data_IF_699977572507
#
_entry.id   IF_699977572507
#
_cell.length_a   1.000
_cell.length_b   1.000
_cell.length_c   1.000
_cell.angle_alpha   90.00
_cell.angle_beta   90.00
_cell.angle_gamma   90.00
#
_symmetry.space_group_name_H-M   'P 1'
#
loop_
_entity.id
_entity.type
_entity.pdbx_description
1 polymer ?
#
# COMPACT_ATOMS: atom_id res chain seq x y z
N UNK A 1 -2.26 -12.95 -19.21
CA UNK A 1 -2.12 -14.45 -18.27
C UNK A 1 -2.85 -14.38 -17.04
N UNK A 2 -3.73 -15.50 -16.42
CA UNK A 2 -4.59 -15.27 -14.92
C UNK A 2 -3.68 -16.73 -15.00
N UNK A 3 -3.67 -16.75 -13.58
CA UNK A 3 -3.65 -18.40 -13.05
C UNK A 3 -4.71 -18.95 -12.51
N UNK A 4 -4.66 -20.16 -12.62
CA UNK A 4 -5.83 -20.88 -12.53
C UNK A 4 -6.33 -20.90 -11.32
N UNK A 5 -6.07 -20.29 -10.37
CA UNK A 5 -6.65 -19.77 -9.02
C UNK A 5 -7.49 -18.28 -9.25
N UNK A 6 -7.59 -18.23 -10.58
CA UNK A 6 -8.02 -16.60 -10.95
C UNK A 6 -7.22 -15.02 -10.91
N UNK A 7 -5.89 -15.39 -10.26
CA UNK A 7 -4.83 -14.43 -9.82
C UNK A 7 -4.48 -13.95 -10.82
N UNK A 8 -4.12 -12.25 -11.00
CA UNK A 8 -3.03 -12.13 -11.79
C UNK A 8 -1.88 -11.65 -11.30
N UNK A 9 -0.81 -11.82 -12.53
CA UNK A 9 0.65 -11.71 -12.13
C UNK A 9 1.52 -10.63 -11.18
N UNK A 10 1.96 -10.56 -10.73
CA UNK A 10 2.60 -9.56 -10.16
C UNK A 10 3.38 -8.13 -10.92
N UNK A 11 3.96 -9.06 -11.61
CA UNK A 11 4.82 -7.84 -12.64
C UNK A 11 5.17 -8.67 -13.86
N UNK A 12 4.82 -7.78 -14.84
CA UNK A 12 5.07 -8.04 -16.38
C UNK A 12 6.08 -7.69 -16.78
N UNK A 13 6.57 -7.96 -17.83
CA UNK A 13 7.56 -7.47 -18.77
C UNK A 13 6.86 -6.97 -20.09
N UNK A 14 6.41 -6.11 -20.55
CA UNK A 14 5.71 -6.09 -21.67
C UNK A 14 4.10 -6.52 -21.63
N UNK A 15 4.19 -7.15 -22.05
CA UNK A 15 2.91 -7.94 -22.32
C UNK A 15 3.11 -9.63 -22.05
N UNK A 16 3.88 -10.32 -21.58
CA UNK A 16 4.22 -11.26 -20.90
C UNK A 16 4.67 -11.48 -19.22
N UNK A 17 4.38 -12.55 -18.86
CA UNK A 17 4.47 -12.66 -17.07
C UNK A 17 5.76 -12.48 -17.07
N UNK A 18 6.61 -11.48 -16.17
CA UNK A 18 7.69 -11.64 -15.77
C UNK A 18 8.67 -13.09 -15.02
N UNK A 19 9.82 -13.46 -15.24
CA UNK A 19 10.16 -14.71 -14.85
C UNK A 19 10.26 -14.29 -13.39
N UNK A 20 9.71 -15.11 -12.89
CA UNK A 20 10.59 -15.89 -11.32
C UNK A 20 9.79 -14.59 -10.46
N UNK A 21 8.15 -14.28 -10.96
CA UNK A 21 6.94 -13.40 -10.56
C UNK A 21 5.94 -13.89 -10.03
N UNK A 22 5.32 -13.58 -8.92
CA UNK A 22 4.60 -14.30 -8.54
C UNK A 22 2.90 -13.79 -8.80
N UNK A 23 1.57 -14.82 -8.81
CA UNK A 23 0.57 -14.41 -8.82
C UNK A 23 -0.65 -13.74 -7.55
N UNK A 24 -0.19 -12.67 -7.75
CA UNK A 24 -0.67 -11.92 -6.26
C UNK A 24 -2.36 -11.82 -5.72
N UNK A 25 -2.44 -12.46 -4.31
CA UNK A 25 -3.94 -12.15 -4.23
C UNK A 25 -3.73 -10.59 -4.39
N UNK A 26 -2.94 -9.86 -3.47
CA UNK A 26 -3.42 -7.97 -3.06
C UNK A 26 -3.26 -7.06 -4.31
N UNK A 27 -2.65 -7.94 -5.32
CA UNK A 27 -2.35 -6.91 -6.42
C UNK A 27 -4.22 -7.48 -7.26
N UNK A 28 -4.23 -8.68 -7.64
CA UNK A 28 -5.14 -8.59 -7.81
C UNK A 28 -6.86 -7.92 -7.33
N UNK A 29 -6.61 -7.95 -6.00
CA UNK A 29 -7.88 -7.49 -5.39
C UNK A 29 -7.73 -5.55 -5.14
N UNK A 30 -6.67 -5.09 -5.51
CA UNK A 30 -6.46 -3.57 -5.33
C UNK A 30 -6.65 -3.50 -7.02
N UNK A 31 -5.81 -3.93 -8.06
CA UNK A 31 -6.38 -4.03 -9.94
C UNK A 31 -7.92 -3.79 -9.70
N UNK A 32 -8.36 -4.85 -8.88
CA UNK A 32 -10.12 -5.09 -9.10
C UNK A 32 -11.39 -4.28 -8.91
N UNK A 33 -10.86 -4.02 -7.30
CA UNK A 33 -11.75 -2.96 -6.52
C UNK A 33 -11.13 -1.26 -7.58
N UNK A 34 -9.71 -0.81 -8.01
CA UNK A 34 -9.60 0.51 -8.41
C UNK A 34 -10.28 0.21 -9.95
N UNK A 35 -10.36 -1.20 -10.95
CA UNK A 35 -10.98 -1.41 -12.13
C UNK A 35 -12.60 -0.69 -11.69
N UNK A 36 -13.07 -1.75 -10.32
CA UNK A 36 -14.62 -1.24 -10.34
C UNK A 36 -14.79 0.20 -10.37
N UNK A 37 -14.22 1.01 -8.71
CA UNK A 37 -14.44 2.22 -9.05
C UNK A 37 -14.17 3.04 -10.11
N UNK A 38 -13.59 2.84 -11.41
CA UNK A 38 -13.02 3.70 -12.63
C UNK A 38 -14.35 3.31 -13.41
N UNK A 39 -15.12 2.08 -13.51
CA UNK A 39 -16.28 1.47 -13.88
C UNK A 39 -17.03 2.78 -13.80
N UNK A 40 -17.36 2.45 -11.97
CA UNK A 40 -18.26 3.65 -11.41
C UNK A 40 -18.31 4.83 -12.01
N UNK A 41 -17.39 5.64 -11.74
CA UNK A 41 -16.63 6.77 -11.94
C UNK A 41 -16.89 7.42 -13.69
N UNK A 42 -17.02 6.07 -14.64
CA UNK A 42 -17.31 6.39 -16.09
C UNK A 42 -18.52 6.03 -16.52
N UNK A 43 -19.71 5.41 -15.24
CA UNK A 43 -20.72 5.29 -15.24
C UNK A 43 -20.61 4.25 -16.73
N UNK A 44 -19.74 3.31 -16.80
CA UNK A 44 -19.65 2.06 -17.39
C UNK A 44 -19.88 0.74 -16.43
N UNK A 45 -20.37 -0.14 -17.21
CA UNK A 45 -21.01 -1.36 -16.23
C UNK A 45 -19.74 -2.02 -15.96
N UNK A 46 -19.56 -2.41 -14.28
CA UNK A 46 -18.19 -3.53 -14.12
C UNK A 46 -18.29 -4.75 -13.52
N UNK A 47 -19.88 -5.33 -14.27
CA UNK A 47 -19.96 -7.05 -14.29
C UNK A 47 -18.95 -7.95 -14.80
N UNK A 48 -18.03 -7.66 -15.55
CA UNK A 48 -17.19 -8.46 -15.87
C UNK A 48 -15.65 -8.17 -14.95
N UNK A 49 -15.64 -7.14 -14.03
CA UNK A 49 -14.64 -7.24 -13.14
C UNK A 49 -15.12 -8.12 -11.82
N UNK A 50 -16.44 -7.44 -11.54
CA UNK A 50 -16.74 -8.47 -10.47
C UNK A 50 -16.78 -9.63 -10.63
N UNK A 51 -17.10 -10.30 -11.61
CA UNK A 51 -17.26 -11.73 -11.94
C UNK A 51 -15.64 -12.13 -11.72
N UNK A 52 -14.43 -11.76 -12.53
CA UNK A 52 -12.99 -11.90 -12.25
C UNK A 52 -12.65 -11.91 -10.84
N UNK A 53 -12.98 -11.29 -9.95
CA UNK A 53 -12.75 -11.01 -8.89
C UNK A 53 -13.54 -11.80 -7.78
N UNK A 54 -14.80 -12.57 -8.19
CA UNK A 54 -16.09 -13.41 -7.45
C UNK A 54 -15.16 -14.90 -8.33
N UNK A 55 -14.57 -15.21 -8.78
CA UNK A 55 -14.14 -16.09 -9.79
C UNK A 55 -12.40 -16.51 -9.49
N UNK A 56 -11.98 -15.93 -8.27
CA UNK A 56 -10.90 -15.95 -7.27
C UNK A 56 -11.31 -17.37 -6.91
N UNK A 57 -10.27 -18.13 -7.13
CA UNK A 57 -10.65 -19.49 -5.87
C UNK A 57 -9.61 -19.79 -4.58
N UNK A 58 -10.79 -18.57 -4.35
CA UNK A 58 -10.26 -18.46 -2.11
C UNK A 58 -9.76 -19.52 -1.58
N UNK A 59 -10.68 -20.85 -2.15
CA UNK A 59 -10.08 -22.53 -1.63
C UNK A 59 -8.67 -22.78 -1.65
N UNK A 60 -8.08 -22.55 -3.00
CA UNK A 60 -7.11 -22.68 -3.20
C UNK A 60 -5.86 -21.96 -2.25
N UNK A 61 -6.59 -20.46 -2.04
CA UNK A 61 -5.69 -19.72 -1.42
C UNK A 61 -5.77 -19.57 0.13
N UNK A 62 -6.85 -20.42 0.81
CA UNK A 62 -6.77 -20.83 2.25
C UNK A 62 -6.48 -22.21 2.93
N UNK A 63 -5.66 -22.33 3.62
CA UNK A 63 -5.38 -24.49 3.75
C UNK A 63 -6.38 -24.71 4.60
N UNK A 64 -6.56 -25.96 5.12
CA UNK A 64 -7.74 -26.82 5.62
C UNK A 64 -8.06 -26.64 6.69
N UNK A 65 -7.27 -25.38 7.20
CA UNK A 65 -7.59 -25.55 8.50
C UNK A 65 -8.10 -23.45 8.70
N UNK A 66 -8.73 -23.03 7.87
CA UNK A 66 -9.04 -21.88 7.46
C UNK A 66 -8.17 -21.04 8.48
N UNK A 67 -6.91 -21.07 7.80
CA UNK A 67 -5.64 -20.12 8.00
C UNK A 67 -5.95 -18.48 7.02
N UNK A 68 -5.41 -17.67 7.63
CA UNK A 68 -5.08 -16.49 6.74
C UNK A 68 -5.24 -16.85 5.28
N UNK A 69 -5.74 -16.19 4.41
CA UNK A 69 -5.04 -16.14 2.67
C UNK A 69 -4.17 -16.09 2.35
N UNK A 70 -3.10 -16.84 1.07
CA UNK A 70 -2.22 -16.56 1.23
C UNK A 70 -1.66 -15.75 0.13
N UNK A 71 -0.70 -15.00 -0.12
CA UNK A 71 -0.07 -14.10 -0.50
C UNK A 71 -0.45 -14.34 -2.22
N UNK A 72 -0.21 -15.37 -2.41
CA UNK A 72 -0.54 -16.22 -4.10
C UNK A 72 0.28 -17.33 -4.05
N UNK A 73 0.82 -16.86 -5.40
CA UNK A 73 1.35 -18.49 -5.58
C UNK A 73 2.76 -17.99 -6.78
N UNK A 74 4.00 -18.94 -5.86
CA UNK A 74 5.36 -17.89 -6.60
C UNK A 74 6.06 -19.03 -7.00
N UNK A 75 6.88 -18.92 -7.80
CA UNK A 75 7.73 -19.84 -8.62
C UNK A 75 9.41 -19.28 -8.12
N UNK A 76 9.48 -20.36 -6.94
CA UNK A 76 10.64 -19.59 -6.42
C UNK A 76 12.25 -19.97 -7.16
N UNK A 77 11.56 -20.96 -8.01
CA UNK A 77 13.08 -22.05 -8.70
C UNK A 77 13.18 -21.44 -10.13
N UNK A 78 11.91 -20.37 -10.71
CA UNK A 78 11.84 -19.82 -12.26
C UNK A 78 12.16 -21.35 -13.20
N UNK A 79 11.03 -22.05 -13.01
CA UNK A 79 10.53 -23.29 -13.50
C UNK A 79 9.82 -23.10 -13.88
N UNK A 80 8.65 -22.43 -14.15
CA UNK A 80 7.59 -22.40 -14.72
C UNK A 80 6.55 -23.28 -13.86
N UNK A 81 6.89 -23.88 -12.61
CA UNK A 81 6.15 -24.72 -11.91
C UNK A 81 5.51 -23.34 -10.80
N UNK A 82 4.29 -23.30 -10.50
CA UNK A 82 3.93 -22.47 -9.25
C UNK A 82 3.22 -23.10 -8.09
N UNK A 83 4.10 -23.01 -6.61
CA UNK A 83 3.30 -23.22 -5.51
C UNK A 83 3.31 -22.36 -4.67
N UNK A 84 2.19 -22.40 -3.94
CA UNK A 84 1.46 -21.79 -2.87
C UNK A 84 2.70 -21.25 -1.82
N UNK A 85 1.88 -19.76 -1.73
CA UNK A 85 3.19 -18.75 -1.18
C UNK A 85 3.31 -19.58 0.32
N UNK A 86 4.54 -19.56 1.17
CA UNK A 86 4.47 -19.81 2.49
C UNK A 86 4.03 -18.77 2.93
N UNK A 87 4.17 -17.10 2.49
CA UNK A 87 3.52 -16.22 3.32
C UNK A 87 1.92 -15.96 3.36
N UNK A 88 1.62 -15.83 4.37
CA UNK A 88 -0.19 -15.27 4.55
C UNK A 88 -0.61 -13.64 5.08
N UNK A 89 -1.60 -13.59 4.59
CA UNK A 89 -2.69 -12.42 5.05
C UNK A 89 -3.20 -12.68 6.66
N UNK A 90 -1.67 -12.32 7.57
CA UNK A 90 -1.99 -12.63 8.94
C UNK A 90 -1.93 -11.55 9.57
N UNK A 91 -1.23 -10.48 9.66
CA UNK A 91 -1.04 -9.12 10.09
C UNK A 91 -1.97 -8.36 9.90
N UNK A 92 -1.95 -7.87 10.97
CA UNK A 92 -2.97 -6.17 10.27
C UNK A 92 -2.09 -5.19 9.60
N UNK A 93 -3.13 -5.08 8.77
CA UNK A 93 -2.90 -3.95 7.29
C UNK A 93 -3.64 -3.34 6.78
N UNK A 94 -3.70 -2.32 5.49
CA UNK A 94 -4.03 -2.16 4.59
C UNK A 94 -4.48 -3.21 3.18
N UNK A 95 -3.52 -4.00 2.94
CA UNK A 95 -3.24 -4.94 2.15
C UNK A 95 -4.25 -6.02 2.51
N UNK A 96 -4.03 -6.73 3.75
CA UNK A 96 -4.36 -7.75 4.14
C UNK A 96 -5.70 -7.81 4.22
N UNK A 97 -6.51 -6.16 4.89
CA UNK A 97 -8.11 -6.09 5.15
C UNK A 97 -8.55 -5.88 3.59
N UNK A 98 -8.30 -5.38 2.60
CA UNK A 98 -7.96 -5.27 1.53
C UNK A 98 -8.78 -6.78 0.41
N UNK A 99 -7.85 -7.74 0.91
CA UNK A 99 -7.49 -8.81 0.77
C UNK A 99 -9.00 -9.48 1.42
N UNK A 100 -8.64 -9.22 2.35
CA UNK A 100 -10.37 -9.41 3.22
C UNK A 100 -11.72 -9.32 3.04
N UNK A 101 -11.89 -8.10 2.53
CA UNK A 101 -12.92 -7.02 1.53
C UNK A 101 -13.42 -8.54 0.79
N UNK A 102 -11.98 -8.13 -0.51
CA UNK A 102 -12.48 -9.42 -1.85
C UNK A 102 -13.19 -10.74 -1.19
N UNK A 103 -12.40 -11.42 -0.45
CA UNK A 103 -12.92 -12.26 0.43
C UNK A 103 -14.16 -12.55 0.50
N UNK A 104 -14.08 -11.80 1.97
CA UNK A 104 -15.75 -11.47 2.43
C UNK A 104 -17.01 -11.51 0.81
N UNK A 105 -16.77 -9.96 -0.07
CA UNK A 105 -17.66 -9.87 -0.19
C UNK A 105 -17.48 -11.24 -1.95
N UNK A 106 -16.76 -12.03 -2.37
CA UNK A 106 -17.22 -13.50 -3.14
C UNK A 106 -17.27 -14.32 -2.19
N UNK A 107 -17.10 -14.84 -1.18
CA UNK A 107 -17.76 -15.92 -0.38
C UNK A 107 -18.97 -15.67 0.44
N UNK A 108 -19.08 -14.63 0.93
CA UNK A 108 -19.59 -14.57 2.48
C UNK A 108 -19.27 -14.61 3.77
N UNK A 109 -17.85 -14.58 3.75
CA UNK A 109 -17.06 -15.44 5.15
C UNK A 109 -16.05 -14.37 4.97
N UNK A 110 -15.64 -13.76 6.85
CA UNK A 110 -14.52 -13.09 6.75
C UNK A 110 -13.47 -13.75 7.17
N UNK A 111 -12.15 -13.45 6.89
CA UNK A 111 -11.09 -14.19 6.11
C UNK A 111 -10.41 -13.77 7.77
N UNK A 112 -9.50 -14.90 8.06
CA UNK A 112 -8.82 -15.02 9.83
C UNK A 112 -7.93 -14.26 9.91
N UNK A 113 -7.38 -13.17 10.53
CA UNK A 113 -5.84 -12.48 10.95
C UNK A 113 -5.55 -13.49 12.26
N UNK A 114 -4.58 -14.02 12.49
CA UNK A 114 -4.24 -14.53 13.46
C UNK A 114 -3.39 -13.41 14.25
N UNK A 115 -2.30 -12.87 13.77
CA UNK A 115 -1.40 -11.92 14.37
C UNK A 115 -1.53 -10.73 14.65
N UNK A 116 -2.69 -10.14 15.01
CA UNK A 116 -3.39 -8.73 15.41
C UNK A 116 -3.37 -8.63 16.82
N UNK A 117 -2.63 -7.43 17.08
CA UNK A 117 -2.94 -6.93 18.67
C UNK A 117 -3.29 -5.47 18.05
N UNK A 118 -4.39 -4.97 18.39
CA UNK A 118 -5.07 -3.85 18.66
C UNK A 118 -4.65 -2.43 19.38
N UNK A 119 -3.28 -3.14 20.44
CA UNK A 119 -2.77 -2.01 21.14
C UNK A 119 -1.43 -1.65 20.30
N UNK A 120 -1.25 -2.55 19.04
CA UNK A 120 0.55 -1.99 18.43
C UNK A 120 -0.29 -0.94 17.71
N UNK A 121 -0.05 -0.22 17.30
CA UNK A 121 -0.22 0.83 16.27
C UNK A 121 0.64 0.44 14.88
N UNK A 122 1.12 -0.17 14.87
CA UNK A 122 1.83 -0.96 13.51
C UNK A 122 1.49 -2.13 13.19
N UNK A 123 1.26 -1.82 11.74
CA UNK A 123 1.65 -3.10 10.44
C UNK A 123 2.91 -4.08 10.71
N UNK A 124 2.82 -4.88 10.19
CA UNK A 124 4.04 -5.94 10.12
C UNK A 124 5.40 -5.23 10.69
N UNK A 125 5.73 -4.29 9.38
CA UNK A 125 7.39 -4.00 9.39
C UNK A 125 6.95 -2.27 9.63
N UNK A 126 5.30 -1.77 9.89
CA UNK A 126 5.76 -0.22 10.27
C UNK A 126 5.65 0.42 8.62
N UNK A 127 5.64 0.18 7.46
CA UNK A 127 5.58 0.77 6.63
C UNK A 127 4.62 1.38 5.96
N UNK A 128 4.47 3.02 5.95
CA UNK A 128 3.49 4.24 5.74
C UNK A 128 2.65 3.97 4.88
N UNK A 129 2.94 3.23 3.94
CA UNK A 129 1.41 2.67 3.02
C UNK A 129 0.69 1.79 3.71
N UNK A 130 1.29 0.59 4.34
CA UNK A 130 -0.11 -0.22 4.59
C UNK A 130 -0.90 0.33 5.59
N UNK A 131 -0.12 1.32 6.44
CA UNK A 131 -0.89 2.14 7.39
C UNK A 131 -2.40 2.69 7.19
N UNK A 132 -1.80 3.19 5.95
CA UNK A 132 -2.49 4.60 5.08
C UNK A 132 -3.30 4.34 3.95
N UNK A 133 -2.84 3.22 3.14
CA UNK A 133 -3.84 3.17 2.07
C UNK A 133 -5.17 2.99 2.09
N UNK A 134 -5.58 1.99 3.05
CA UNK A 134 -7.19 1.57 3.10
C UNK A 134 -8.04 2.95 3.17
N UNK A 135 -7.73 4.42 3.74
CA UNK A 135 -8.13 5.09 3.57
C UNK A 135 -7.97 6.12 2.23
N UNK A 136 -7.73 5.44 1.54
CA UNK A 136 -7.66 5.90 -0.28
C UNK A 136 -8.73 5.51 -1.10
N UNK A 137 -9.26 4.17 -0.71
CA UNK A 137 -10.52 2.86 -1.19
C UNK A 137 -11.76 3.05 -0.49
N UNK A 138 -11.23 2.85 0.72
CA UNK A 138 -12.78 2.63 1.62
C UNK A 138 -12.57 3.75 2.50
N UNK A 139 -14.04 4.21 3.03
CA UNK A 139 -13.74 4.87 4.30
C UNK A 139 -12.97 3.58 5.71
N UNK A 140 -12.21 4.63 6.15
CA UNK A 140 -12.39 4.24 7.65
C UNK A 140 -12.83 3.71 8.52
N UNK A 141 -13.20 2.40 8.85
CA UNK A 141 -14.24 1.89 10.04
C UNK A 141 -13.66 2.74 11.27
N UNK A 142 -14.99 3.23 12.36
CA UNK A 142 -14.14 3.28 13.26
C UNK A 142 -13.63 2.15 13.86
N UNK A 143 -14.09 1.13 14.41
CA UNK A 143 -13.98 -0.29 14.94
C UNK A 143 -13.85 -1.47 13.89
N UNK A 144 -12.82 -2.79 13.39
CA UNK A 144 -13.08 -3.44 13.13
C UNK A 144 -13.57 -4.79 13.48
N UNK A 145 -13.93 -5.94 12.52
CA UNK A 145 -14.35 -7.08 13.30
C UNK A 145 -12.91 -7.93 13.87
N UNK A 146 -12.17 -7.16 13.90
CA UNK A 146 -10.68 -7.81 15.00
C UNK A 146 -10.71 -6.75 16.27
N UNK A 147 -11.44 -5.75 16.15
CA UNK A 147 -10.86 -4.72 17.40
C UNK A 147 -10.22 -3.68 17.20
N UNK A 148 -9.69 -3.23 15.91
CA UNK A 148 -8.55 -2.10 15.72
C UNK A 148 -9.95 -1.51 15.20
N UNK A 149 -9.33 0.02 16.03
CA UNK A 149 -9.87 1.35 15.58
C UNK A 149 -8.85 1.99 14.62
N UNK A 150 -9.41 2.24 13.60
CA UNK A 150 -8.78 2.56 12.44
C UNK A 150 -8.01 4.33 12.61
N UNK A 151 -9.00 4.85 12.64
CA UNK A 151 -8.83 5.95 12.86
C UNK A 151 -7.37 6.46 14.01
N UNK A 152 -7.75 5.90 15.08
CA UNK A 152 -6.49 5.57 16.22
C UNK A 152 -5.20 5.32 15.71
N UNK A 153 -5.76 3.70 15.10
CA UNK A 153 -4.10 3.76 14.50
C UNK A 153 -3.68 4.46 13.64
N UNK A 154 -4.39 4.74 12.38
CA UNK A 154 -3.15 6.35 11.23
C UNK A 154 -3.09 6.86 12.35
N UNK A 155 -3.79 7.48 13.08
CA UNK A 155 -2.90 8.40 14.05
C UNK A 155 -1.40 8.51 14.80
N UNK A 156 -1.74 7.53 15.48
CA UNK A 156 -0.88 6.60 16.01
C UNK A 156 0.84 5.70 15.45
N UNK A 157 0.71 5.52 14.38
CA UNK A 157 1.63 4.93 13.18
C UNK A 157 1.99 5.65 12.48
N UNK A 158 0.89 7.60 12.32
CA UNK A 158 1.41 8.63 11.84
C UNK A 158 2.37 9.90 12.75
N UNK A 159 1.94 9.24 14.02
CA UNK A 159 3.13 9.76 15.20
C UNK A 159 4.61 8.98 15.28
N UNK A 160 4.70 7.76 15.25
CA UNK A 160 6.18 6.96 14.61
C UNK A 160 6.51 7.00 13.52
N UNK A 161 6.16 7.39 12.27
CA UNK A 161 6.29 8.34 11.34
C UNK A 161 7.39 9.44 11.85
N UNK A 162 6.77 10.23 12.22
CA UNK A 162 7.11 11.46 12.85
C UNK A 162 8.20 11.49 13.89
N UNK A 163 8.44 10.81 14.84
CA UNK A 163 8.77 10.25 16.38
C UNK A 163 10.27 9.24 15.30
N UNK A 164 10.38 8.87 14.38
CA UNK A 164 11.65 8.04 13.81
C UNK A 164 12.72 8.65 13.52
N UNK A 165 14.00 7.98 14.20
CA UNK A 165 15.15 8.64 13.84
C UNK A 165 15.52 8.82 12.71
N UNK A 166 14.60 9.50 11.65
CA UNK A 166 15.81 10.03 9.92
C UNK A 166 17.01 10.60 10.01
N UNK A 167 17.60 10.80 11.44
CA UNK A 167 19.07 11.41 11.39
C UNK A 167 18.94 12.88 11.08
N UNK A 168 19.90 13.87 11.32
CA UNK A 168 20.09 15.48 12.17
C UNK A 168 19.15 15.95 10.34
N UNK A 169 19.98 15.54 9.44
CA UNK A 169 19.61 16.31 7.88
C UNK A 169 18.31 16.60 7.75
N UNK A 170 17.52 15.22 7.94
CA UNK A 170 16.00 14.58 7.55
C UNK A 170 15.23 15.54 8.69
N UNK A 171 15.85 15.22 9.94
CA UNK A 171 15.08 15.72 11.05
C UNK A 171 14.78 17.00 11.12
N UNK A 172 15.98 18.34 10.97
CA UNK A 172 15.82 19.06 10.80
C UNK A 172 15.22 20.32 9.92
N UNK A 173 14.73 19.42 9.02
CA UNK A 173 13.94 20.24 7.59
C UNK A 173 12.50 19.28 7.97
N UNK A 174 12.22 18.50 8.97
CA UNK A 174 10.67 18.18 9.19
C UNK A 174 10.59 17.26 7.94
N UNK A 175 11.37 16.61 7.33
CA UNK A 175 11.17 15.56 6.07
C UNK A 175 10.80 13.85 7.21
N UNK A 176 10.00 13.31 6.81
CA UNK A 176 9.70 11.88 7.04
C UNK A 176 8.93 11.36 5.89
N UNK A 177 8.95 10.23 5.96
CA UNK A 177 8.10 9.10 5.52
C UNK A 177 8.44 7.88 4.66
N UNK A 178 8.57 6.74 5.61
CA UNK A 178 9.28 5.68 5.10
C UNK A 178 7.81 4.55 4.76
N UNK A 179 8.08 4.06 3.89
CA UNK A 179 6.76 3.76 2.77
C UNK A 179 7.72 2.92 1.92
N UNK A 180 7.49 1.85 1.23
CA UNK A 180 7.62 0.90 0.07
C UNK A 180 8.08 1.97 -1.05
N UNK A 181 9.37 1.54 -1.36
CA UNK A 181 10.30 2.69 -2.67
C UNK A 181 11.43 1.82 -2.90
N UNK A 182 11.89 2.07 -3.94
CA UNK A 182 13.18 2.03 -4.75
C UNK A 182 14.00 3.22 -3.58
N UNK A 183 15.11 2.63 -3.58
CA UNK A 183 15.94 2.97 -2.90
C UNK A 183 16.51 4.13 -3.53
N UNK A 184 17.14 5.70 -2.79
CA UNK A 184 17.53 6.66 -3.47
C UNK A 184 19.00 6.60 -4.06
N UNK A 185 19.28 5.63 -5.12
CA UNK A 185 20.88 5.59 -6.08
C UNK A 185 19.83 5.60 -7.51
N UNK A 186 21.43 5.92 -8.18
CA UNK A 186 21.08 6.47 -9.44
C UNK A 186 21.25 4.98 -10.35
N UNK A 187 20.35 4.13 -10.02
CA UNK A 187 20.81 2.89 -10.95
C UNK A 187 19.65 1.64 -10.15
N UNK A 188 18.12 2.02 -10.33
CA UNK A 188 17.98 1.13 -11.61
C UNK A 188 17.58 -0.65 -11.58
N UNK A 189 18.05 -1.03 -10.22
CA UNK A 189 18.08 -2.59 -9.92
C UNK A 189 16.99 -2.40 -9.48
N UNK A 190 15.71 -3.65 -10.00
CA UNK A 190 14.50 -3.73 -8.94
C UNK A 190 15.18 -4.53 -7.56
N UNK A 191 16.54 -5.11 -7.83
CA UNK A 191 16.88 -5.21 -6.09
C UNK A 191 17.01 -4.22 -5.46
N UNK A 192 16.61 -2.97 -5.71
CA UNK A 192 16.60 -1.94 -4.65
C UNK A 192 15.57 -1.68 -4.02
N UNK A 193 14.48 -2.24 -4.12
CA UNK A 193 12.90 -1.92 -3.74
C UNK A 193 13.02 -2.95 -3.01
N UNK A 194 12.03 -2.14 -1.46
CA UNK A 194 12.01 -2.30 0.28
C UNK A 194 10.56 -1.93 0.84
N UNK A 195 10.23 -2.62 1.71
CA UNK A 195 9.16 -2.32 2.36
C UNK A 195 9.53 -1.43 3.75
N UNK A 196 10.08 -0.09 3.38
CA UNK A 196 10.67 0.38 4.73
C UNK A 196 9.74 0.95 5.49
N UNK A 197 10.04 0.61 6.84
CA UNK A 197 9.37 0.63 8.01
C UNK A 197 9.59 1.24 8.95
N UNK A 198 8.84 1.79 10.38
CA UNK A 198 9.57 2.60 11.38
C UNK A 198 9.59 1.27 12.10
N UNK A 199 9.17 -0.14 12.39
CA UNK A 199 8.66 -1.28 13.03
C UNK A 199 10.42 -1.83 13.16
N UNK A 200 11.40 -1.69 12.56
CA UNK A 200 12.89 -2.18 12.17
C UNK A 200 12.88 -3.73 12.34
N UNK A 201 11.79 -4.06 11.90
CA UNK A 201 11.93 -5.88 11.44
C UNK A 201 12.48 -6.00 9.93
N UNK A 202 12.49 -4.96 9.29
CA UNK A 202 12.45 -4.88 7.91
C UNK A 202 13.78 -4.64 7.42
N UNK A 203 14.50 -5.62 6.68
CA UNK A 203 15.58 -5.62 5.97
C UNK A 203 15.84 -4.31 4.64
N UNK A 204 15.99 -3.44 5.57
CA UNK A 204 16.22 -2.31 4.79
C UNK A 204 17.35 -0.83 5.20
N UNK A 205 17.31 0.29 4.66
CA UNK A 205 18.30 0.94 4.69
C UNK A 205 18.08 1.35 7.05
N UNK A 206 16.78 0.92 7.09
CA UNK A 206 16.78 1.22 8.57
C UNK A 206 16.80 0.51 9.57
N UNK A 207 18.03 -0.66 9.42
CA UNK A 207 18.13 -1.52 10.52
C UNK A 207 19.75 -1.45 10.23
N UNK A 208 20.10 -0.20 10.35
CA UNK A 208 21.67 0.24 10.27
C UNK A 208 22.77 -0.70 8.46
N UNK A 209 22.15 -1.83 7.91
CA UNK A 209 22.77 -2.02 7.10
C UNK A 209 22.79 -1.83 5.72
N UNK A 210 22.05 -0.62 5.82
CA UNK A 210 22.22 0.30 4.50
C UNK A 210 23.27 1.11 4.14
N UNK A 211 23.54 0.59 2.89
CA UNK A 211 24.91 1.84 2.54
C UNK A 211 24.82 2.45 1.73
N UNK A 212 23.44 3.25 2.46
CA UNK A 212 22.95 5.09 2.21
C UNK A 212 23.20 5.64 3.32
N UNK A 213 22.92 5.12 4.64
CA UNK A 213 23.51 5.45 5.90
C UNK A 213 22.61 6.86 6.08
N UNK A 214 21.15 6.55 5.79
CA UNK A 214 20.43 7.34 6.05
C UNK A 214 19.14 6.99 5.59
N UNK A 215 17.80 7.35 6.33
CA UNK A 215 16.53 7.28 6.16
C UNK A 215 15.89 7.41 4.83
N UNK A 216 15.18 6.74 4.26
CA UNK A 216 14.80 7.36 3.10
C UNK A 216 13.30 7.97 3.10
N UNK A 217 13.28 8.59 2.24
CA UNK A 217 11.54 9.18 2.44
C UNK A 217 11.08 8.90 0.90
N UNK A 218 9.56 8.48 1.10
CA UNK A 218 9.04 8.31 0.33
C UNK A 218 7.67 9.32 0.03
N UNK A 219 7.69 10.01 -1.30
CA UNK A 219 7.21 11.08 -1.04
C UNK A 219 5.23 10.61 -1.60
N UNK A 220 4.87 9.69 -1.86
CA UNK A 220 3.47 9.07 -2.11
C UNK A 220 3.14 8.91 -0.56
N UNK A 221 4.20 8.51 0.91
CA UNK A 221 3.72 8.60 1.73
C UNK A 221 3.29 9.92 2.23
N UNK A 222 3.96 10.99 2.15
CA UNK A 222 3.94 12.47 2.84
C UNK A 222 2.52 12.50 1.92
N UNK A 223 2.15 11.91 0.09
CA UNK A 223 0.89 12.84 -0.13
C UNK A 223 -0.59 11.73 0.56
N UNK A 224 -0.45 10.88 1.26
CA UNK A 224 -1.33 10.06 1.72
C UNK A 224 -1.65 10.94 3.07
N UNK A 225 -0.58 11.31 3.67
CA UNK A 225 -0.66 11.88 5.07
C UNK A 225 -1.56 13.52 5.63
N UNK A 226 -1.41 13.70 4.14
CA UNK A 226 -1.54 15.37 3.83
C UNK A 226 -3.64 15.58 4.17
N UNK A 227 -3.98 14.20 4.37
CA UNK A 227 -5.58 14.45 4.51
C UNK A 227 -5.25 14.61 6.17
N UNK A 228 -4.88 13.41 7.12
CA UNK A 228 -4.50 13.18 8.50
C UNK A 228 -3.47 14.02 8.92
N UNK A 229 -2.75 14.84 8.51
CA UNK A 229 -1.41 15.70 9.25
C UNK A 229 -0.80 16.41 8.28
N UNK A 230 -1.98 17.82 7.93
CA UNK A 230 -1.73 18.61 6.80
C UNK A 230 -0.32 19.58 6.78
N UNK A 231 -0.34 20.05 8.32
CA UNK A 231 1.00 20.64 8.83
C UNK A 231 2.37 20.18 8.35
N UNK A 232 2.55 18.69 8.77
CA UNK A 232 3.98 18.15 8.60
C UNK A 232 4.24 17.56 7.23
N UNK A 233 3.18 16.62 6.61
CA UNK A 233 2.90 16.41 5.14
C UNK A 233 3.22 17.71 4.44
N UNK A 234 2.74 18.61 4.41
CA UNK A 234 2.89 19.84 3.35
C UNK A 234 4.24 20.64 3.55
N UNK A 235 5.16 19.99 4.85
CA UNK A 235 6.70 20.64 4.74
C UNK A 235 6.93 20.00 3.82
N UNK A 236 7.10 18.65 3.89
CA UNK A 236 7.81 17.87 2.75
C UNK A 236 7.30 18.32 1.16
N UNK A 237 6.31 18.42 1.18
CA UNK A 237 6.07 18.92 -0.14
C UNK A 237 6.10 20.47 -0.57
N UNK A 238 6.64 21.22 0.58
CA UNK A 238 7.16 22.16 0.28
C UNK A 238 8.52 22.22 -0.17
N UNK A 239 9.23 20.78 0.54
CA UNK A 239 10.75 21.25 0.16
C UNK A 239 10.63 20.61 -0.99
N UNK A 240 10.43 19.48 -1.22
CA UNK A 240 10.05 18.79 -2.38
C UNK A 240 10.44 19.87 -4.24
N UNK A 241 8.64 21.00 -3.87
CA UNK A 241 8.69 21.71 -4.61
C UNK A 241 9.44 22.82 -4.64
N UNK A 242 10.68 23.11 -3.73
CA UNK A 242 11.06 24.24 -4.21
C UNK A 242 12.64 23.29 -4.75
N UNK A 243 12.68 22.13 -5.37
CA UNK A 243 13.98 21.55 -6.18
C UNK A 243 13.04 21.06 -7.24
N UNK A 244 14.13 21.48 -8.45
CA UNK A 244 13.61 21.36 -9.69
C UNK A 244 13.82 20.35 -10.51
N UNK A 245 14.67 19.31 -9.35
CA UNK A 245 15.00 18.35 -10.16
C UNK A 245 14.21 16.98 -9.25
N UNK A 246 13.66 17.06 -8.23
CA UNK A 246 13.46 16.79 -7.56
C UNK A 246 11.54 16.73 -7.54
N UNK A 247 11.19 18.12 -8.06
CA UNK A 247 9.90 17.77 -8.33
C UNK A 247 9.21 18.71 -9.65
N UNK A 248 9.24 17.77 -10.52
CA UNK A 248 8.67 18.33 -12.09
C UNK A 248 7.23 17.89 -12.28
N UNK A 249 7.02 18.86 -13.28
CA UNK A 249 5.55 19.40 -13.28
C UNK A 249 4.19 18.14 -13.94
N UNK A 250 5.19 17.06 -14.19
CA UNK A 250 4.53 15.59 -14.23
C UNK A 250 4.93 15.19 -13.11
N UNK A 251 5.60 14.81 -12.06
CA UNK A 251 5.93 14.07 -11.36
C UNK A 251 7.04 14.35 -10.56
N UNK A 252 7.26 13.79 -9.17
CA UNK A 252 8.28 13.54 -8.25
C UNK A 252 9.54 12.41 -8.20
N UNK A 253 9.98 12.36 -7.73
CA UNK A 253 11.08 11.43 -7.46
C UNK A 253 10.21 10.19 -6.64
N UNK A 254 10.78 8.97 -6.84
CA UNK A 254 10.32 8.05 -6.60
C UNK A 254 10.88 7.70 -4.51
N UNK A 255 11.53 8.01 -4.81
CA UNK A 255 12.33 8.15 -2.85
C UNK A 255 13.57 9.16 -2.87
N UNK A 256 13.43 9.89 -1.76
CA UNK A 256 15.11 10.59 -1.65
C UNK A 256 15.60 10.40 -0.16
N UNK A 257 17.07 10.92 -0.09
CA UNK A 257 17.52 10.79 1.35
C UNK A 257 18.39 11.93 1.10
N UNK A 258 18.75 12.57 2.18
CA UNK A 258 19.85 13.62 2.57
C UNK A 258 20.37 12.94 3.73
N UNK A 259 22.07 13.30 3.08
CA UNK A 259 23.28 12.14 3.69
C UNK A 259 23.50 13.49 4.78
N UNK A 260 24.58 13.11 6.01
CA UNK A 260 25.30 14.14 6.79
C UNK A 260 26.19 15.11 6.70
N UNK A 261 26.77 14.65 5.17
CA UNK A 261 27.39 16.02 4.58
C UNK A 261 26.29 16.63 3.59
N UNK A 262 25.39 16.39 3.70
CA UNK A 262 24.20 17.64 2.64
C UNK A 262 23.99 16.94 1.35
N UNK A 263 24.47 16.18 1.07
CA UNK A 263 24.00 15.57 -0.47
C UNK A 263 22.90 15.10 -0.33
N UNK A 264 22.39 15.36 -1.32
CA UNK A 264 20.28 14.91 -1.34
C UNK A 264 20.82 13.64 -3.03
N UNK A 265 20.14 12.81 -2.51
CA UNK A 265 20.45 11.31 -3.75
C UNK A 265 18.63 11.00 -3.65
N UNK A 266 18.29 10.84 -5.01
CA UNK A 266 16.81 10.24 -5.16
C UNK A 266 16.93 9.28 -6.35
N UNK A 267 15.80 8.18 -6.07
CA UNK A 267 15.96 7.23 -7.17
C UNK A 267 14.77 7.98 -8.28
N UNK A 268 15.11 8.45 -9.39
CA UNK A 268 14.02 8.92 -10.78
C UNK A 268 13.15 7.80 -11.10
N UNK A 269 12.96 6.64 -10.87
CA UNK A 269 12.12 5.38 -11.43
C UNK A 269 11.15 6.13 -11.15
N UNK A 270 9.76 6.03 -11.56
CA UNK A 270 8.98 6.31 -11.23
C UNK A 270 7.61 5.02 -11.42
N UNK A 271 7.52 4.00 -10.38
CA UNK A 271 6.43 3.37 -10.20
C UNK A 271 5.27 3.91 -10.45
N UNK A 272 4.16 2.80 -10.94
CA UNK A 272 3.30 3.64 -11.37
C UNK A 272 2.01 3.27 -9.97
N UNK A 273 2.78 2.16 -9.10
CA UNK A 273 1.64 2.37 -7.92
C UNK A 273 2.30 3.31 -6.97
N UNK A 274 3.10 3.70 -6.56
CA UNK A 274 3.61 4.98 -6.02
C UNK A 274 3.05 6.13 -6.09
N UNK A 275 2.78 6.60 -7.99
CA UNK A 275 2.51 7.93 -8.11
C UNK A 275 1.03 8.01 -8.40
N UNK A 276 0.39 6.59 -7.96
CA UNK A 276 -1.01 6.48 -8.05
C UNK A 276 -1.49 6.63 -6.35
N UNK A 277 -0.64 6.11 -5.44
CA UNK A 277 -0.78 5.88 -3.75
C UNK A 277 -0.94 8.42 -3.85
N UNK A 278 0.39 8.51 -4.51
CA UNK A 278 0.48 9.96 -4.14
C UNK A 278 -0.41 10.58 -4.67
N UNK A 279 -0.89 10.69 -5.71
CA UNK A 279 -2.49 11.25 -6.67
C UNK A 279 -4.01 11.11 -5.64
N UNK A 280 -3.67 9.68 -5.62
CA UNK A 280 -5.06 9.78 -4.06
C UNK A 280 -4.94 10.13 -3.23
N UNK A 281 -3.31 10.01 -2.61
CA UNK A 281 -3.67 11.11 -1.25
C UNK A 281 -3.62 12.39 -1.83
N UNK A 282 -3.25 13.42 -2.46
CA UNK A 282 -3.47 14.36 -2.52
C UNK A 282 -5.07 14.81 -2.93
N UNK A 283 -5.50 14.35 -3.82
CA UNK A 283 -7.02 14.12 -3.92
C UNK A 283 -7.72 14.04 -2.53
N UNK A 284 -7.56 13.11 -1.75
CA UNK A 284 -8.14 12.79 -0.36
C UNK A 284 -8.19 14.04 0.49
N UNK A 285 -6.93 15.04 0.23
CA UNK A 285 -6.11 15.73 1.10
C UNK A 285 -6.99 17.07 0.19
N UNK A 286 -6.93 17.03 -1.13
CA UNK A 286 -8.19 18.51 -1.01
C UNK A 286 -9.82 18.37 -1.20
N UNK A 287 -10.14 17.31 -1.03
CA UNK A 287 -11.47 16.86 -0.39
C UNK A 287 -11.59 17.23 1.20
N UNK A 288 -10.85 17.12 1.76
CA UNK A 288 -10.41 17.13 2.98
C UNK A 288 -10.62 18.87 3.55
N UNK A 289 -9.77 19.27 2.54
CA UNK A 289 -9.78 20.77 3.27
C UNK A 289 -10.64 21.98 2.09
N UNK A 290 -11.48 21.04 1.89
CA UNK A 290 -12.69 21.68 1.21
C UNK A 290 -14.04 21.45 2.21
N UNK A 291 -13.92 20.39 2.96
CA UNK A 291 -14.72 19.73 3.38
C UNK A 291 -15.44 18.98 2.17
N UNK A 292 -15.71 18.65 1.60
CA UNK A 292 -15.84 17.57 0.56
C UNK A 292 -16.08 16.51 0.84
N UNK A 293 -17.22 15.22 0.65
CA UNK A 293 -17.00 14.07 0.84
C UNK A 293 -15.65 13.46 -0.34
N UNK A 294 -14.81 12.51 -0.24
CA UNK A 294 -14.35 11.54 -0.78
C UNK A 294 -14.68 11.25 -1.78
N UNK A 295 -14.37 10.81 -3.44
CA UNK A 295 -15.84 10.36 -4.31
C UNK A 295 -15.45 9.04 -4.18
N UNK A 296 -14.04 8.88 -3.87
CA UNK A 296 -13.98 6.92 -3.74
C UNK A 296 -14.48 6.23 -3.16
N UNK A 297 -14.75 7.31 -1.53
CA UNK A 297 -15.72 6.37 -0.37
C UNK A 297 -17.17 5.79 -1.00
N UNK A 298 -17.60 7.50 -1.49
CA UNK A 298 -18.88 7.44 -2.10
C UNK A 298 -18.95 6.72 -3.10
N UNK A 299 -18.26 6.23 -4.17
CA UNK A 299 -18.20 5.07 -5.18
C UNK A 299 -18.06 4.04 -4.43
N UNK A 300 -17.25 3.60 -3.50
CA UNK A 300 -17.16 2.66 -3.09
C UNK A 300 -18.06 1.55 -2.19
N UNK A 301 -18.79 2.58 -1.34
CA UNK A 301 -19.93 3.08 -0.88
C UNK A 301 -21.48 2.55 -1.74
N UNK A 302 -21.53 3.19 -2.87
CA UNK A 302 -22.64 2.43 -3.79
C UNK A 302 -21.73 1.22 -4.84
N UNK A 303 -20.91 0.82 -4.44
CA UNK A 303 -20.97 -0.54 -5.54
C UNK A 303 -20.92 -1.62 -4.73
N UNK A 304 -22.13 -2.37 -4.89
CA UNK A 304 -22.64 -3.79 -4.12
C UNK A 304 -21.67 -4.97 -3.67
N UNK A 305 -20.68 -5.06 -4.47
CA UNK A 305 -19.92 -6.13 -4.66
C UNK A 305 -18.56 -5.77 -2.67
N UNK A 306 -18.08 -4.24 -3.42
CA UNK A 306 -17.49 -3.66 -2.38
C UNK A 306 -18.18 -3.35 -0.91
N UNK A 307 -19.33 -2.94 -0.66
CA UNK A 307 -19.96 -2.58 -0.08
C UNK A 307 -20.24 -3.70 0.99
N UNK A 308 -20.56 -4.95 0.37
CA UNK A 308 -20.94 -6.08 0.85
C UNK A 308 -19.82 -6.85 1.36
N UNK A 309 -18.71 -6.71 0.68
CA UNK A 309 -17.10 -7.46 1.53
C UNK A 309 -17.27 -6.67 3.17
N UNK A 310 -17.11 -5.41 2.55
CA UNK A 310 -16.85 -4.26 3.57
C UNK A 310 -17.47 -4.79 5.02
N UNK A 311 -18.52 -4.36 4.60
CA UNK A 311 -20.18 -4.69 5.80
C UNK A 311 -19.73 -5.73 7.00
N UNK A 312 -19.35 -6.88 6.14
CA UNK A 312 -18.77 -7.69 7.21
C UNK A 312 -17.69 -7.93 7.50
N UNK A 313 -16.91 -6.88 7.59
CA UNK A 313 -15.68 -6.54 8.43
C UNK A 313 -15.00 -4.97 9.72
N UNK A 314 -16.78 -4.10 9.19
CA UNK A 314 -16.87 -3.08 9.99
C UNK A 314 -17.92 -3.39 11.27
N UNK A 315 -17.78 -3.17 12.03
CA UNK A 315 -18.67 -2.96 13.71
C UNK A 315 -19.66 -1.82 13.72
#
# INVERSE_FOLDING_TARGET
PRHESGLLPHFLTGNDISPCTEYSSVDTVIAGAAMLLACDLAGVDGEAVRHMLTAIDWAMLTDDFGAACSHGFVDSDCNGVWELSPYRWQHFGSEAFLVCVAQAAATGQTCKLTDIDPSQPLTDDGAGFNDLMLGLFLPLPEEDVWGVHWPRHVGDSTCLQLSYPYGEALSDLGLFGLSASEVPEPCCSAEAYGAWGTGGTTTGPNDGSNTYGSPIVAPHYAAMALADMPAQAQQVWRWLMADKVLFTPLNTVESFTIRNDGEVRWNSLKGSWNLSLQTLGAARAVCAMRNLPYPLHELAAADEWLEAGYQLLVK
#
